data_IF_149078051826
#
_entry.id   IF_149078051826
#
_cell.length_a   1.000
_cell.length_b   1.000
_cell.length_c   1.000
_cell.angle_alpha   90.00
_cell.angle_beta   90.00
_cell.angle_gamma   90.00
#
_symmetry.space_group_name_H-M   'P 1'
#
loop_
_entity.id
_entity.type
_entity.pdbx_description
1 polymer ?
#
# COMPACT_ATOMS: atom_id res chain seq x y z
N UNK A 1 -19.14 -2.86 -13.46
CA UNK A 1 -17.93 -1.71 -12.39
C UNK A 1 -18.04 -0.57 -12.44
N UNK A 2 -19.01 0.80 -11.80
CA UNK A 2 -19.30 2.50 -12.50
C UNK A 2 -18.05 2.47 -13.05
N UNK A 3 -18.11 3.56 -14.07
CA UNK A 3 -17.38 4.56 -14.44
C UNK A 3 -16.69 5.24 -13.25
N UNK A 4 -15.16 5.59 -13.59
CA UNK A 4 -14.49 6.04 -12.64
C UNK A 4 -14.99 7.72 -12.77
N UNK A 5 -16.10 7.91 -12.37
CA UNK A 5 -16.54 9.69 -12.26
C UNK A 5 -16.52 10.83 -11.80
N UNK A 6 -15.72 10.09 -10.50
CA UNK A 6 -15.07 11.03 -9.78
C UNK A 6 -13.76 10.76 -8.73
N UNK A 7 -13.29 11.67 -8.23
CA UNK A 7 -12.15 11.84 -7.66
C UNK A 7 -12.19 10.70 -6.26
N UNK A 8 -12.74 10.43 -5.65
CA UNK A 8 -13.06 9.24 -4.43
C UNK A 8 -13.19 8.03 -5.22
N UNK A 9 -13.91 7.67 -6.37
CA UNK A 9 -14.03 6.32 -7.06
C UNK A 9 -12.43 6.35 -7.54
N UNK A 10 -11.78 7.19 -8.09
CA UNK A 10 -10.38 7.38 -8.48
C UNK A 10 -9.21 7.12 -7.37
N UNK A 11 -9.44 7.24 -6.32
CA UNK A 11 -8.44 7.37 -5.58
C UNK A 11 -8.05 5.75 -4.80
N UNK A 12 -10.30 5.40 -5.09
CA UNK A 12 -9.58 3.95 -4.82
C UNK A 12 -9.48 3.17 -5.49
N UNK A 13 -10.06 3.09 -6.71
CA UNK A 13 -9.27 2.36 -8.26
C UNK A 13 -7.48 2.78 -8.36
N UNK A 14 -7.04 3.61 -8.09
CA UNK A 14 -5.77 3.68 -7.72
C UNK A 14 -4.99 2.66 -6.70
N UNK A 15 -5.55 2.91 -5.69
CA UNK A 15 -4.89 2.31 -4.31
C UNK A 15 -5.33 0.48 -4.82
N UNK A 16 -6.50 0.41 -5.04
CA UNK A 16 -6.75 -1.07 -5.24
C UNK A 16 -5.61 -1.90 -6.19
N UNK A 17 -5.51 -0.77 -7.51
CA UNK A 17 -4.63 -1.45 -8.45
C UNK A 17 -3.12 -1.00 -8.23
N UNK A 18 -2.76 -0.36 -7.17
CA UNK A 18 -1.36 -0.48 -6.39
C UNK A 18 -1.20 -1.90 -5.49
N UNK A 19 -2.26 -2.19 -4.53
CA UNK A 19 -2.00 -3.24 -4.23
C UNK A 19 -1.87 -4.38 -5.11
N UNK A 20 -2.75 -4.29 -6.12
CA UNK A 20 -2.55 -5.84 -6.76
C UNK A 20 -1.57 -6.18 -7.51
N UNK A 21 -1.09 -4.85 -7.64
CA UNK A 21 0.85 -5.03 -8.59
C UNK A 21 1.77 -5.03 -7.52
N UNK A 22 2.06 -5.04 -6.16
CA UNK A 22 2.40 -5.13 -5.11
C UNK A 22 2.53 -6.55 -4.70
N UNK A 23 1.24 -6.67 -4.68
CA UNK A 23 1.15 -8.62 -3.83
C UNK A 23 0.95 -9.64 -5.40
N UNK A 24 0.88 -9.88 -6.53
CA UNK A 24 1.69 -9.94 -7.56
C UNK A 24 3.06 -9.98 -7.47
N UNK A 25 3.66 -9.03 -7.42
CA UNK A 25 5.37 -9.22 -6.85
C UNK A 25 5.89 -9.70 -5.87
N UNK A 26 5.07 -9.72 -4.79
CA UNK A 26 5.51 -10.62 -3.44
C UNK A 26 5.27 -11.99 -3.73
N UNK A 27 4.00 -12.29 -4.51
CA UNK A 27 3.79 -14.02 -4.74
C UNK A 27 4.73 -14.45 -5.84
N UNK A 28 5.27 -13.74 -6.43
CA UNK A 28 6.50 -13.79 -7.66
C UNK A 28 7.73 -14.02 -6.65
N UNK A 29 8.24 -13.02 -5.75
CA UNK A 29 9.49 -13.41 -4.78
C UNK A 29 8.99 -14.68 -3.77
N UNK A 30 8.09 -15.11 -3.46
CA UNK A 30 7.49 -16.06 -2.66
C UNK A 30 7.36 -17.08 -3.09
N UNK A 31 7.21 -17.38 -4.70
CA UNK A 31 7.54 -18.63 -4.91
C UNK A 31 8.93 -19.07 -5.65
N UNK A 32 9.81 -17.23 -6.20
CA UNK A 32 11.01 -17.66 -6.70
C UNK A 32 11.64 -18.20 -5.54
N UNK A 33 11.30 -17.93 -3.91
CA UNK A 33 12.00 -18.62 -2.64
C UNK A 33 11.91 -19.69 -2.40
N UNK A 34 10.32 -20.20 -2.80
CA UNK A 34 10.18 -21.58 -2.46
C UNK A 34 11.13 -22.52 -3.73
N UNK A 35 11.23 -21.99 -4.91
CA UNK A 35 11.80 -22.81 -5.97
C UNK A 35 13.06 -23.21 -6.09
N UNK A 36 14.17 -21.73 -5.13
CA UNK A 36 15.72 -21.42 -5.58
C UNK A 36 16.39 -21.92 -4.53
N UNK A 37 15.80 -21.01 -2.99
CA UNK A 37 16.67 -21.52 -1.99
C UNK A 37 16.59 -22.69 -1.38
N UNK A 38 17.92 -23.06 -0.97
CA UNK A 38 18.39 -24.09 -0.67
C UNK A 38 17.95 -23.78 1.30
N UNK A 39 17.84 -24.97 1.82
CA UNK A 39 18.13 -24.50 3.20
C UNK A 39 19.40 -24.65 3.74
N UNK A 40 20.26 -25.57 2.92
CA UNK A 40 21.51 -26.31 3.47
C UNK A 40 22.76 -25.53 2.46
N UNK A 41 22.47 -24.55 1.99
CA UNK A 41 22.61 -24.05 1.14
C UNK A 41 22.15 -22.21 0.53
N UNK A 42 22.06 -21.65 1.73
CA UNK A 42 21.45 -20.73 1.51
C UNK A 42 22.40 -19.22 0.95
N UNK A 43 23.51 -19.71 1.45
CA UNK A 43 24.68 -18.72 1.17
C UNK A 43 24.70 -18.56 -0.27
N UNK A 44 24.73 -19.98 -1.31
CA UNK A 44 24.95 -20.24 -2.82
C UNK A 44 24.03 -20.06 -3.25
N UNK A 45 22.77 -20.31 -2.82
CA UNK A 45 21.38 -20.66 -3.91
C UNK A 45 20.89 -18.43 -3.49
N UNK A 46 21.41 -18.44 -2.29
CA UNK A 46 20.46 -16.53 -2.35
C UNK A 46 20.83 -15.54 -3.41
N UNK A 47 22.07 -15.30 -3.72
CA UNK A 47 22.18 -14.59 -4.40
C UNK A 47 21.68 -14.50 -6.14
N UNK A 48 21.21 -15.55 -6.46
CA UNK A 48 20.55 -16.03 -7.52
C UNK A 48 19.13 -15.33 -7.74
N UNK A 49 18.49 -15.62 -6.21
CA UNK A 49 17.25 -15.52 -5.76
C UNK A 49 16.81 -13.73 -5.87
N UNK A 50 18.46 -13.55 -5.14
CA UNK A 50 18.14 -11.53 -5.08
C UNK A 50 18.00 -10.71 -6.05
N UNK A 51 18.54 -11.36 -7.04
CA UNK A 51 18.73 -10.66 -8.51
C UNK A 51 17.19 -11.21 -9.48
N UNK A 52 16.88 -12.33 -9.35
CA UNK A 52 15.90 -12.43 -9.88
C UNK A 52 14.72 -11.78 -9.33
N UNK A 53 14.34 -11.24 -7.47
CA UNK A 53 13.48 -10.81 -6.58
C UNK A 53 13.70 -9.49 -7.07
N UNK A 54 15.44 -8.83 -7.71
CA UNK A 54 15.30 -7.19 -7.46
C UNK A 54 14.58 -7.14 -9.00
N UNK A 55 14.44 -8.03 -10.00
CA UNK A 55 14.38 -7.85 -11.59
C UNK A 55 13.02 -7.42 -11.45
N UNK A 56 12.07 -8.71 -10.13
CA UNK A 56 10.66 -8.51 -10.30
C UNK A 56 10.20 -6.64 -9.68
N UNK A 57 11.09 -6.65 -8.97
CA UNK A 57 10.54 -5.39 -7.85
C UNK A 57 10.85 -4.18 -8.63
N UNK A 58 12.21 -3.66 -9.38
CA UNK A 58 12.64 -3.19 -10.33
C UNK A 58 11.66 -2.74 -11.38
N UNK A 59 11.00 -3.53 -12.24
CA UNK A 59 9.81 -3.44 -13.02
C UNK A 59 8.48 -3.84 -13.00
N UNK A 60 8.22 -3.53 -11.72
CA UNK A 60 7.01 -3.94 -10.94
C UNK A 60 6.72 -2.01 -9.93
N UNK A 61 7.98 -2.21 -9.69
CA UNK A 61 8.04 -0.15 -8.97
C UNK A 61 7.85 0.84 -10.11
N UNK A 62 8.73 0.54 -11.41
CA UNK A 62 8.26 1.22 -12.52
C UNK A 62 7.05 1.36 -13.34
N UNK A 63 6.22 0.16 -13.43
CA UNK A 63 4.59 0.15 -13.36
C UNK A 63 3.81 0.78 -12.09
N UNK A 64 4.36 0.87 -10.61
CA UNK A 64 3.62 1.60 -9.51
C UNK A 64 3.67 3.00 -9.64
N UNK A 65 5.17 3.66 -10.17
CA UNK A 65 5.07 5.13 -10.79
C UNK A 65 4.48 5.47 -11.69
N UNK A 66 4.60 4.50 -12.72
CA UNK A 66 3.28 5.00 -14.04
C UNK A 66 1.71 5.12 -13.50
N UNK A 67 1.38 4.10 -12.64
CA UNK A 67 -0.01 4.17 -12.60
C UNK A 67 -0.16 5.42 -11.27
N UNK A 68 0.48 5.51 -10.55
CA UNK A 68 0.62 7.21 -10.13
C UNK A 68 0.60 8.61 -10.73
N UNK A 69 1.66 8.24 -11.69
CA UNK A 69 1.21 9.53 -12.46
C UNK A 69 0.11 9.74 -13.37
N UNK A 70 -0.35 8.42 -13.64
CA UNK A 70 -1.54 8.88 -14.35
C UNK A 70 -2.91 9.23 -13.54
N UNK A 71 -2.83 8.65 -12.10
CA UNK A 71 -3.79 9.04 -11.24
C UNK A 71 -3.37 10.60 -10.73
N UNK A 72 -1.99 11.07 -10.66
CA UNK A 72 -2.12 12.72 -10.68
C UNK A 72 -3.08 12.93 -11.74
N UNK A 73 -2.63 12.41 -13.09
CA UNK A 73 -2.96 13.65 -14.03
C UNK A 73 -4.54 13.89 -14.08
N UNK A 74 -5.65 12.42 -13.71
CA UNK A 74 -6.94 11.99 -14.06
C UNK A 74 -7.53 12.84 -12.64
N UNK A 75 -6.61 12.85 -11.53
CA UNK A 75 -6.86 13.50 -10.34
C UNK A 75 -6.99 14.88 -10.09
N UNK A 76 -6.19 15.62 -10.90
CA UNK A 76 -6.31 16.84 -10.97
C UNK A 76 -7.25 17.26 -11.88
N UNK A 77 -7.64 16.77 -13.39
CA UNK A 77 -8.61 17.05 -14.25
C UNK A 77 -9.95 16.70 -13.74
N UNK A 78 -10.09 15.99 -12.80
CA UNK A 78 -11.35 16.10 -12.25
C UNK A 78 -11.90 17.00 -11.24
N UNK A 79 -10.82 17.53 -10.55
CA UNK A 79 -10.94 18.56 -9.56
C UNK A 79 -10.48 19.83 -10.19
N UNK A 80 -10.12 20.03 -11.17
CA UNK A 80 -9.61 21.26 -12.00
C UNK A 80 -9.86 20.90 -13.39
N UNK A 81 -9.60 22.22 -14.13
CA UNK A 81 -9.47 22.10 -15.81
C UNK A 81 -8.31 21.54 -16.52
N UNK A 82 -7.47 21.31 -15.49
CA UNK A 82 -6.43 21.29 -15.85
C UNK A 82 -5.22 20.08 -15.77
N UNK A 83 -4.44 19.79 -15.91
CA UNK A 83 -3.43 18.03 -15.76
C UNK A 83 -2.23 18.76 -16.03
N UNK A 84 -1.46 17.57 -15.51
CA UNK A 84 -0.16 17.64 -15.80
C UNK A 84 0.00 17.00 -16.84
N UNK A 85 1.84 17.34 -17.33
CA UNK A 85 2.21 16.97 -18.67
C UNK A 85 2.12 14.95 -18.67
N UNK A 86 2.25 14.65 -20.07
CA UNK A 86 2.59 13.05 -20.36
C UNK A 86 3.99 12.48 -19.15
N UNK A 87 3.71 11.42 -18.44
CA UNK A 87 4.80 11.39 -17.47
C UNK A 87 6.25 11.11 -18.43
N UNK A 88 5.47 9.93 -19.53
CA UNK A 88 6.70 9.60 -20.16
C UNK A 88 7.00 11.00 -21.15
N UNK A 89 8.58 11.04 -22.14
CA UNK A 89 8.87 11.85 -22.87
C UNK A 89 7.75 11.07 -24.17
N UNK A 90 6.59 12.35 -24.40
CA UNK A 90 5.50 11.95 -25.48
C UNK A 90 5.34 13.72 -25.94
N UNK A 91 5.32 14.11 -27.49
CA UNK A 91 4.77 15.10 -27.34
C UNK A 91 3.56 15.43 -26.66
N UNK A 92 3.59 17.10 -25.71
CA UNK A 92 2.86 17.83 -25.30
C UNK A 92 2.54 18.18 -26.14
N UNK A 93 0.90 18.04 -26.42
CA UNK A 93 -0.30 18.66 -27.09
C UNK A 93 -0.59 19.55 -25.53
N UNK A 94 -1.31 20.70 -26.36
CA UNK A 94 -1.59 22.15 -25.27
C UNK A 94 -2.92 21.36 -24.57
N UNK A 95 -3.37 20.54 -25.26
CA UNK A 95 -5.02 19.68 -24.66
C UNK A 95 -5.03 18.37 -24.77
N UNK A 96 -6.01 18.34 -23.82
CA UNK A 96 -5.68 16.32 -23.84
C UNK A 96 -7.51 16.35 -23.37
N UNK A 97 -8.05 15.24 -23.40
CA UNK A 97 -9.69 15.02 -22.75
C UNK A 97 -9.63 14.17 -21.75
N UNK A 98 -10.89 14.24 -20.91
CA UNK A 98 -11.35 13.42 -19.72
C UNK A 98 -11.07 12.14 -20.14
N UNK A 99 -11.79 12.01 -21.45
CA UNK A 99 -12.31 10.53 -21.46
C UNK A 99 -10.56 9.97 -22.15
N UNK A 100 -9.68 10.55 -22.47
CA UNK A 100 -8.17 10.03 -22.38
C UNK A 100 -7.71 9.88 -21.68
N UNK A 101 -7.34 10.58 -20.50
CA UNK A 101 -7.32 10.60 -19.14
C UNK A 101 -7.30 9.35 -18.42
N UNK A 102 -9.01 9.21 -18.39
CA UNK A 102 -9.88 7.89 -18.03
C UNK A 102 -9.00 6.46 -18.68
N UNK A 103 -8.83 6.46 -19.81
CA UNK A 103 -8.16 5.36 -20.38
C UNK A 103 -7.00 5.19 -20.23
N UNK A 104 -5.91 6.22 -20.16
CA UNK A 104 -4.61 6.34 -19.57
C UNK A 104 -4.64 5.42 -17.76
N UNK A 105 -4.96 6.21 -17.38
CA UNK A 105 -5.29 5.79 -15.97
C UNK A 105 -5.70 3.97 -16.29
N UNK A 106 -7.02 3.96 -16.87
CA UNK A 106 -7.33 2.13 -16.68
C UNK A 106 -6.37 1.55 -17.44
N UNK A 107 -5.68 1.50 -18.23
CA UNK A 107 -4.75 0.86 -18.86
C UNK A 107 -3.72 0.22 -18.03
N UNK A 108 -3.11 1.07 -17.32
CA UNK A 108 -2.23 1.50 -16.41
C UNK A 108 -2.95 0.38 -14.93
N UNK A 109 -3.71 1.16 -14.35
CA UNK A 109 -4.57 0.05 -13.34
C UNK A 109 -4.97 -1.13 -13.81
N UNK A 110 -5.04 -1.68 -15.02
CA UNK A 110 -5.30 -2.55 -15.68
C UNK A 110 -6.99 -3.24 -14.93
N UNK A 111 -7.09 -2.21 -15.52
CA UNK A 111 -9.23 -2.27 -14.98
C UNK A 111 -9.71 -1.99 -16.57
N UNK A 112 -11.22 -2.70 -16.44
CA UNK A 112 -11.85 -2.57 -17.52
C UNK A 112 -13.01 -1.30 -17.24
N UNK A 113 -12.81 -0.13 -17.65
CA UNK A 113 -13.67 1.14 -17.50
C UNK A 113 -14.82 0.65 -18.77
N UNK A 114 -15.67 0.78 -18.30
CA UNK A 114 -16.97 0.84 -19.54
C UNK A 114 -16.75 2.10 -20.45
N UNK A 115 -16.94 1.68 -21.74
CA UNK A 115 -16.74 3.00 -22.42
C UNK A 115 -17.85 4.13 -22.58
N UNK A 116 -16.71 5.18 -21.41
CA UNK A 116 -17.27 6.16 -21.69
C UNK A 116 -16.41 6.62 -22.88
N UNK A 117 -17.79 7.40 -22.98
CA UNK A 117 -17.24 7.91 -25.14
C UNK A 117 -16.62 9.05 -24.60
N UNK A 118 -15.45 9.37 -24.67
CA UNK A 118 -14.68 10.72 -24.86
C UNK A 118 -15.52 11.73 -24.79
N UNK A 119 -15.96 12.05 -23.48
CA UNK A 119 -16.96 13.37 -23.36
C UNK A 119 -16.50 14.04 -23.80
N UNK A 120 -15.74 14.90 -24.29
CA UNK A 120 -14.70 15.51 -25.39
C UNK A 120 -14.35 16.60 -24.69
N UNK A 121 -14.76 16.76 -23.16
CA UNK A 121 -14.42 17.50 -22.44
C UNK A 121 -12.45 17.71 -22.08
N UNK A 122 -12.45 18.86 -23.06
CA UNK A 122 -11.09 19.46 -22.85
C UNK A 122 -10.48 20.05 -21.45
N UNK A 123 -9.20 19.27 -21.40
CA UNK A 123 -8.42 19.55 -20.37
C UNK A 123 -7.06 20.50 -20.65
N UNK A 124 -7.01 21.40 -20.13
CA UNK A 124 -5.47 22.09 -20.52
C UNK A 124 -4.36 21.25 -20.04
N UNK A 125 -3.25 21.33 -20.66
CA UNK A 125 -1.98 20.38 -20.14
C UNK A 125 -1.57 21.84 -19.64
N UNK A 126 -0.93 22.17 -18.71
CA UNK A 126 0.36 23.01 -18.04
C UNK A 126 1.76 21.94 -18.67
N UNK A 127 2.33 22.59 -19.49
CA UNK A 127 3.69 22.22 -19.62
C UNK A 127 4.51 22.58 -18.89
N UNK A 128 4.75 23.56 -18.01
CA UNK A 128 5.90 24.52 -17.26
C UNK A 128 5.97 23.08 -16.01
N UNK A 129 5.43 22.28 -16.17
CA UNK A 129 5.38 21.39 -15.00
C UNK A 129 6.46 20.42 -15.17
N UNK A 130 8.03 20.14 -14.73
CA UNK A 130 8.82 19.00 -14.87
C UNK A 130 8.25 17.93 -13.68
N UNK A 131 8.10 16.80 -14.01
CA UNK A 131 8.15 15.74 -13.24
C UNK A 131 9.36 15.21 -12.50
N UNK A 132 9.40 14.81 -10.92
CA UNK A 132 10.83 14.65 -10.18
C UNK A 132 11.38 13.52 -10.64
N UNK A 133 12.57 13.57 -10.55
CA UNK A 133 13.70 12.57 -10.86
C UNK A 133 13.60 10.96 -10.22
N UNK A 134 13.78 9.86 -10.39
CA UNK A 134 13.71 9.11 -9.58
C UNK A 134 15.00 8.30 -8.95
N UNK A 135 15.40 8.36 -7.67
CA UNK A 135 16.33 7.85 -7.27
C UNK A 135 16.77 6.24 -7.32
N UNK A 136 16.80 5.60 -8.64
CA UNK A 136 16.98 4.60 -8.71
C UNK A 136 18.20 3.32 -8.69
N UNK A 137 19.07 3.91 -7.90
CA UNK A 137 20.28 3.41 -7.53
C UNK A 137 19.42 3.53 -6.01
N UNK A 138 18.96 4.53 -5.33
CA UNK A 138 18.80 4.67 -3.93
C UNK A 138 18.33 2.97 -3.81
N UNK A 139 17.10 3.11 -4.46
CA UNK A 139 15.97 2.57 -4.39
C UNK A 139 16.09 1.23 -4.64
N UNK A 140 17.43 0.51 -5.76
CA UNK A 140 17.94 -1.02 -5.76
C UNK A 140 18.38 -1.04 -4.61
N UNK A 141 19.21 0.00 -3.88
CA UNK A 141 20.00 -0.42 -2.88
C UNK A 141 19.30 -1.19 -1.51
N UNK A 142 18.34 0.12 -1.51
CA UNK A 142 17.50 -0.19 -0.58
C UNK A 142 16.25 -1.56 -0.65
N UNK A 143 16.26 -1.79 -1.62
CA UNK A 143 15.15 -3.11 -2.26
C UNK A 143 16.28 -4.41 -1.68
N UNK A 144 17.43 -4.07 -1.98
CA UNK A 144 18.37 -5.27 -1.73
C UNK A 144 18.81 -5.42 -0.61
N UNK A 145 19.01 -4.37 0.52
CA UNK A 145 18.89 -4.45 2.00
C UNK A 145 17.94 -5.45 2.28
N UNK A 146 16.66 -4.91 1.95
CA UNK A 146 15.57 -5.05 3.00
C UNK A 146 15.54 -6.25 2.31
N UNK A 147 15.47 -6.82 0.85
CA UNK A 147 15.34 -8.87 0.89
C UNK A 147 16.30 -9.55 1.46
N UNK A 148 17.46 -8.84 1.79
CA UNK A 148 18.62 -9.71 2.19
C UNK A 148 18.71 -9.79 3.47
N UNK A 149 18.06 -8.58 4.15
CA UNK A 149 17.60 -9.27 5.63
C UNK A 149 16.09 -9.82 6.06
N UNK A 150 14.91 -9.32 5.15
CA UNK A 150 13.69 -10.59 5.29
C UNK A 150 14.08 -11.27 4.96
N UNK A 151 14.95 -12.52 3.60
CA UNK A 151 15.04 -13.22 3.42
C UNK A 151 16.25 -14.50 4.07
N UNK A 152 17.18 -13.81 3.17
CA UNK A 152 18.56 -15.45 3.55
C UNK A 152 18.89 -14.69 4.99
N UNK A 153 19.08 -13.59 5.40
CA UNK A 153 19.66 -13.67 6.88
C UNK A 153 18.16 -13.71 8.11
N UNK A 154 17.28 -13.96 7.64
CA UNK A 154 16.10 -14.13 8.38
C UNK A 154 16.14 -15.41 9.16
N UNK A 155 16.38 -15.95 7.38
CA UNK A 155 16.45 -17.80 7.89
C UNK A 155 17.33 -18.18 8.15
N UNK A 156 18.60 -17.83 7.76
CA UNK A 156 19.66 -18.41 8.94
C UNK A 156 19.61 -17.95 10.16
N UNK A 157 19.36 -16.92 10.86
CA UNK A 157 19.26 -16.52 12.55
C UNK A 157 17.75 -17.87 12.97
N UNK A 158 17.14 -17.43 12.06
CA UNK A 158 16.32 -18.45 13.07
C UNK A 158 16.51 -20.22 12.80
N UNK A 159 17.00 -20.66 11.75
CA UNK A 159 18.12 -22.24 11.88
C UNK A 159 18.46 -22.06 12.70
N UNK A 160 19.63 -21.42 12.91
CA UNK A 160 20.66 -21.39 13.98
C UNK A 160 19.93 -21.34 15.36
N UNK A 161 19.02 -20.64 15.69
CA UNK A 161 18.12 -20.26 16.59
C UNK A 161 17.56 -21.48 17.16
N UNK A 162 16.79 -22.69 16.03
CA UNK A 162 16.18 -23.93 16.08
C UNK A 162 17.46 -24.86 16.46
N UNK A 163 18.29 -25.00 15.74
CA UNK A 163 19.64 -25.98 16.13
C UNK A 163 20.30 -25.89 17.43
N UNK A 164 20.61 -24.22 18.08
CA UNK A 164 20.73 -23.96 18.87
C UNK A 164 19.37 -24.90 20.41
N UNK A 165 18.16 -24.84 20.42
CA UNK A 165 17.53 -24.95 21.06
C UNK A 165 17.06 -26.52 20.82
N UNK A 166 17.27 -27.23 19.78
CA UNK A 166 16.69 -28.67 19.62
C UNK A 166 18.24 -29.07 20.20
N UNK A 167 18.66 -29.98 21.08
CA UNK A 167 19.80 -30.92 21.47
C UNK A 167 19.66 -31.88 20.75
N UNK A 168 20.63 -31.47 19.40
CA UNK A 168 20.88 -32.59 18.47
C UNK A 168 19.78 -33.79 17.91
N UNK A 169 19.02 -33.26 17.13
CA UNK A 169 17.87 -33.46 16.63
C UNK A 169 18.49 -34.16 15.63
N UNK A 170 18.22 -35.40 14.82
CA UNK A 170 18.30 -36.14 13.79
C UNK A 170 17.39 -35.64 12.75
N UNK A 171 18.02 -35.73 11.52
CA UNK A 171 17.57 -35.38 10.26
C UNK A 171 15.95 -35.59 9.91
N UNK A 172 15.85 -37.27 10.65
CA UNK A 172 14.85 -38.09 10.19
C UNK A 172 13.50 -37.80 11.00
N UNK A 173 13.57 -36.80 11.80
CA UNK A 173 12.41 -36.54 13.20
C UNK A 173 11.42 -35.87 11.70
N UNK A 174 10.41 -36.45 12.21
CA UNK A 174 9.43 -35.64 11.66
C UNK A 174 8.91 -34.18 12.13
N UNK A 175 9.11 -33.92 13.22
CA UNK A 175 8.99 -32.54 13.75
C UNK A 175 10.36 -31.27 13.62
N UNK A 176 11.62 -31.71 13.08
CA UNK A 176 12.10 -31.23 12.86
C UNK A 176 12.12 -30.82 11.12
N UNK A 177 11.63 -31.81 10.46
CA UNK A 177 11.66 -31.25 9.21
C UNK A 177 9.94 -30.22 8.92
N UNK A 178 8.85 -30.19 10.17
CA UNK A 178 8.25 -29.30 9.70
C UNK A 178 8.39 -28.06 10.10
N UNK A 179 9.60 -27.80 10.94
CA UNK A 179 10.21 -26.75 12.04
C UNK A 179 10.62 -26.04 10.85
N UNK A 180 12.00 -26.74 10.20
CA UNK A 180 12.00 -26.19 8.90
C UNK A 180 11.60 -25.71 7.93
N UNK A 181 10.77 -26.24 7.65
CA UNK A 181 9.94 -26.01 6.75
C UNK A 181 8.82 -24.47 7.08
N UNK A 182 8.42 -24.54 8.62
CA UNK A 182 8.27 -23.42 8.67
C UNK A 182 9.22 -22.08 8.81
N UNK A 183 10.62 -22.28 9.59
CA UNK A 183 11.29 -21.14 9.03
C UNK A 183 11.17 -20.62 7.62
N UNK A 184 11.89 -21.51 6.84
CA UNK A 184 12.37 -21.07 5.02
C UNK A 184 10.37 -20.45 4.81
N UNK A 185 9.23 -21.46 5.41
CA UNK A 185 7.87 -20.51 4.71
C UNK A 185 7.95 -19.22 5.63
N UNK A 186 8.29 -18.92 6.48
CA UNK A 186 8.26 -17.26 7.02
C UNK A 186 9.41 -16.41 6.61
N UNK A 187 11.00 -17.05 6.98
CA UNK A 187 11.44 -16.00 5.75
C UNK A 187 10.80 -16.03 4.53
N UNK A 188 10.88 -16.58 3.64
CA UNK A 188 10.13 -16.36 2.62
C UNK A 188 8.53 -15.58 2.32
N UNK A 189 7.85 -15.59 3.21
CA UNK A 189 7.06 -14.45 3.50
C UNK A 189 7.35 -13.34 4.28
N UNK A 190 8.48 -13.14 4.61
CA UNK A 190 8.80 -11.90 5.55
C UNK A 190 9.52 -11.18 3.84
N UNK A 191 10.49 -11.44 3.49
CA UNK A 191 11.16 -11.18 1.80
C UNK A 191 9.81 -10.44 1.21
N UNK A 192 8.74 -11.41 0.97
CA UNK A 192 7.64 -10.95 -0.10
C UNK A 192 6.83 -9.95 0.36
N UNK A 193 6.95 -9.71 1.89
CA UNK A 193 6.40 -8.70 2.41
C UNK A 193 7.16 -7.79 2.28
N UNK A 194 8.72 -7.60 2.26
CA UNK A 194 9.14 -6.87 1.97
C UNK A 194 9.30 -6.00 0.59
N UNK A 195 8.93 -7.28 0.08
CA UNK A 195 9.05 -7.00 -1.84
C UNK A 195 7.87 -5.98 -2.63
N UNK A 196 6.82 -6.37 -1.11
CA UNK A 196 5.16 -5.54 -1.74
C UNK A 196 5.53 -4.22 -1.40
N UNK A 197 6.56 -4.06 -0.19
CA UNK A 197 6.60 -2.57 -0.16
C UNK A 197 7.25 -1.67 -1.02
N UNK A 198 8.58 -2.02 -1.50
CA UNK A 198 10.00 -2.10 -2.26
C UNK A 198 8.91 -1.59 -3.74
N UNK A 199 8.19 -2.46 -4.26
CA UNK A 199 7.27 -1.96 -5.50
C UNK A 199 5.97 -0.62 -5.03
N UNK A 200 5.49 -0.74 -3.71
CA UNK A 200 4.85 0.27 -3.26
C UNK A 200 5.68 1.85 -3.04
N UNK A 201 7.08 1.59 -2.59
CA UNK A 201 7.69 2.87 -2.57
C UNK A 201 7.97 3.73 -3.93
N UNK A 202 7.82 2.87 -5.41
CA UNK A 202 7.71 4.11 -6.43
C UNK A 202 6.90 4.72 -6.84
N UNK A 203 5.61 4.36 -6.46
CA UNK A 203 4.22 5.30 -6.69
C UNK A 203 4.17 6.09 -5.39
N UNK A 204 4.60 5.18 -4.71
CA UNK A 204 4.43 6.87 -3.10
C UNK A 204 5.74 8.13 -3.04
N UNK A 205 6.53 7.55 -4.19
CA UNK A 205 7.42 8.50 -3.69
C UNK A 205 6.98 9.91 -5.42
N UNK A 206 6.62 8.89 -5.84
CA UNK A 206 6.19 9.70 -6.98
C UNK A 206 4.92 10.93 -6.38
N UNK A 207 3.90 10.31 -6.05
CA UNK A 207 3.01 10.69 -5.24
C UNK A 207 3.56 12.05 -4.46
N UNK A 208 4.91 11.73 -3.36
CA UNK A 208 4.93 12.58 -2.68
C UNK A 208 5.97 13.75 -3.16
N UNK A 209 6.50 13.76 -4.33
CA UNK A 209 7.39 14.58 -4.85
C UNK A 209 6.30 15.50 -5.89
N UNK A 210 5.90 14.63 -6.74
CA UNK A 210 4.92 15.48 -7.59
C UNK A 210 4.07 16.18 -7.44
N UNK A 211 3.04 15.81 -6.25
CA UNK A 211 2.38 16.60 -5.90
C UNK A 211 2.76 17.29 -4.35
N UNK A 212 4.23 17.57 -4.05
CA UNK A 212 4.62 18.78 -3.36
C UNK A 212 5.38 19.83 -4.01
N UNK A 213 5.32 19.38 -5.48
CA UNK A 213 5.90 20.74 -6.43
C UNK A 213 4.54 21.80 -7.44
N UNK A 214 3.30 20.56 -7.05
CA UNK A 214 2.30 21.01 -7.81
C UNK A 214 1.41 22.01 -6.97
N UNK A 215 1.28 23.62 -7.75
CA UNK A 215 0.95 24.44 -6.73
C UNK A 215 -0.43 24.83 -6.72
N UNK A 216 -1.21 23.74 -7.67
CA UNK A 216 -2.67 23.41 -7.00
C UNK A 216 -2.97 22.76 -5.92
N UNK A 217 -2.04 22.06 -5.46
CA UNK A 217 -2.73 21.29 -4.52
C UNK A 217 -3.08 22.05 -2.84
N UNK A 218 -4.03 21.56 -2.62
CA UNK A 218 -4.17 22.73 -1.51
C UNK A 218 -4.05 21.74 0.29
N UNK A 219 -3.77 20.42 -0.23
CA UNK A 219 -3.53 19.85 1.16
C UNK A 219 -3.26 18.33 0.93
N UNK A 220 -3.55 17.17 2.13
CA UNK A 220 -2.79 15.95 1.41
C UNK A 220 -4.06 15.27 2.30
N UNK A 221 -4.19 14.37 2.12
CA UNK A 221 -4.70 13.11 2.80
C UNK A 221 -4.22 11.48 2.40
N UNK A 222 -5.00 10.58 4.23
CA UNK A 222 -4.29 9.50 3.99
C UNK A 222 -5.19 8.65 3.60
N UNK A 223 -5.17 7.84 2.23
CA UNK A 223 -6.33 6.59 1.90
C UNK A 223 -5.40 5.11 2.24
N UNK A 224 -5.91 4.18 2.52
CA UNK A 224 -5.52 3.10 3.00
C UNK A 224 -6.16 1.71 2.48
N UNK A 225 -5.82 0.20 1.97
CA UNK A 225 -6.44 -0.76 2.04
C UNK A 225 -7.75 -0.58 3.49
N UNK A 226 -8.69 -2.35 2.65
CA UNK A 226 -9.88 -2.43 4.13
C UNK A 226 -9.06 -3.21 4.82
N UNK A 227 -7.93 -4.05 4.96
CA UNK A 227 -6.96 -4.65 6.08
C UNK A 227 -6.04 -3.71 6.58
N UNK A 228 -6.02 -2.06 6.70
CA UNK A 228 -4.71 -1.47 7.34
C UNK A 228 -4.74 -1.54 8.91
N UNK A 229 -3.48 -1.21 9.27
CA UNK A 229 -3.47 -0.96 10.75
C UNK A 229 -3.93 -0.03 11.65
N UNK A 230 -4.36 -0.13 12.77
CA UNK A 230 -5.05 0.88 13.51
C UNK A 230 -4.64 2.46 13.11
N UNK A 231 -2.95 2.41 13.45
CA UNK A 231 -2.71 3.75 13.05
C UNK A 231 -3.03 4.99 11.45
N UNK A 232 -2.77 3.50 11.17
CA UNK A 232 -3.24 3.96 9.31
C UNK A 232 -4.67 4.27 8.91
N UNK A 233 -5.91 3.53 9.60
CA UNK A 233 -6.87 3.65 9.55
C UNK A 233 -7.15 5.16 10.49
N UNK A 234 -7.01 5.54 11.70
CA UNK A 234 -6.79 6.60 12.05
C UNK A 234 -6.61 7.79 10.87
N UNK A 235 -5.58 7.36 10.57
CA UNK A 235 -5.01 8.40 9.65
C UNK A 235 -6.39 9.09 8.27
N UNK A 236 -6.31 8.12 8.23
CA UNK A 236 -7.40 7.83 7.00
C UNK A 236 -8.60 8.50 7.23
N UNK A 237 -9.30 8.07 8.29
CA UNK A 237 -10.55 8.58 8.73
C UNK A 237 -10.48 10.27 8.82
N UNK A 238 -9.65 10.70 8.95
CA UNK A 238 -9.16 12.63 9.66
C UNK A 238 -9.72 13.31 8.17
N UNK A 239 -9.65 12.65 6.95
CA UNK A 239 -10.13 13.25 6.14
C UNK A 239 -8.61 14.19 5.41
N UNK A 240 -9.32 15.92 4.59
CA UNK A 240 -9.17 16.78 3.98
C UNK A 240 -8.39 17.76 5.17
N UNK A 241 -7.73 17.06 6.40
CA UNK A 241 -7.07 18.19 7.40
C UNK A 241 -5.96 18.48 7.99
N UNK A 242 -5.07 17.87 6.51
CA UNK A 242 -3.39 17.78 6.43
C UNK A 242 -2.86 19.23 6.08
N UNK A 243 -2.56 20.33 6.38
CA UNK A 243 -2.18 21.43 5.87
C UNK A 243 -0.66 21.54 5.31
N UNK A 244 0.02 20.58 5.91
CA UNK A 244 1.22 20.11 5.45
C UNK A 244 0.83 18.74 5.13
N UNK A 245 1.82 18.09 4.04
CA UNK A 245 2.23 16.78 3.60
C UNK A 245 3.00 16.09 4.93
N UNK A 246 3.98 16.94 5.18
CA UNK A 246 4.61 16.01 6.50
C UNK A 246 3.88 15.71 7.79
N UNK A 247 2.56 16.64 7.96
CA UNK A 247 1.57 16.13 9.23
C UNK A 247 1.16 14.80 8.63
N UNK A 248 0.36 14.96 7.09
CA UNK A 248 0.07 13.38 6.67
C UNK A 248 1.01 12.13 6.91
N UNK A 249 2.11 12.67 6.91
CA UNK A 249 3.22 11.08 7.08
C UNK A 249 3.72 10.68 8.39
N UNK A 250 3.14 11.19 9.08
CA UNK A 250 2.63 10.76 10.54
C UNK A 250 4.08 9.55 11.05
N UNK A 251 5.13 9.12 11.15
CA UNK A 251 5.95 8.47 11.21
C UNK A 251 5.36 6.76 12.02
N UNK A 252 5.16 5.58 11.25
CA UNK A 252 5.08 4.18 11.85
C UNK A 252 6.56 4.04 13.39
N UNK A 253 6.15 3.46 14.07
CA UNK A 253 7.20 2.74 14.85
C UNK A 253 7.88 1.52 13.85
N UNK A 254 8.63 1.64 13.47
CA UNK A 254 9.28 0.34 13.34
C UNK A 254 9.36 -0.63 14.58
N UNK A 255 9.31 -1.68 14.13
CA UNK A 255 9.33 -2.82 15.37
C UNK A 255 10.37 -2.92 15.86
N UNK A 256 10.90 -3.18 17.12
CA UNK A 256 12.57 -2.96 17.75
C UNK A 256 13.39 -3.74 16.91
N UNK A 257 13.40 -4.85 16.20
CA UNK A 257 14.07 -5.57 15.43
C UNK A 257 14.18 -5.54 13.99
N UNK A 258 14.37 -4.55 13.17
CA UNK A 258 14.15 -4.44 11.77
C UNK A 258 16.31 -3.69 11.48
N UNK A 259 16.69 -4.18 10.89
CA UNK A 259 18.30 -3.99 10.67
C UNK A 259 18.20 -2.60 9.84
N UNK A 260 19.04 -1.99 9.55
CA UNK A 260 19.25 -0.44 8.94
C UNK A 260 19.02 -0.49 7.71
N UNK A 261 18.20 -0.10 6.64
CA UNK A 261 18.03 1.00 5.65
C UNK A 261 17.76 2.36 6.01
N UNK A 262 18.16 3.09 5.27
CA UNK A 262 18.05 4.84 5.42
C UNK A 262 16.63 5.16 6.38
N UNK A 263 16.95 5.21 7.77
CA UNK A 263 15.84 5.18 8.91
C UNK A 263 14.27 6.33 8.51
N UNK A 264 14.51 6.82 7.69
CA UNK A 264 13.24 7.98 7.36
C UNK A 264 12.59 6.82 6.99
N UNK A 265 12.82 6.03 5.60
CA UNK A 265 11.39 5.47 4.70
C UNK A 265 11.31 4.08 5.54
N UNK A 266 12.24 3.30 6.09
CA UNK A 266 11.60 2.40 6.84
C UNK A 266 11.16 2.46 8.22
N UNK A 267 11.12 3.41 8.81
CA UNK A 267 9.82 4.34 9.90
C UNK A 267 8.70 4.29 9.40
N UNK A 268 8.20 5.27 8.29
CA UNK A 268 7.18 5.70 7.78
C UNK A 268 6.31 4.34 7.25
N UNK A 269 6.18 3.81 6.59
CA UNK A 269 6.03 2.58 5.90
C UNK A 269 6.35 1.02 6.46
N UNK A 270 5.44 -0.24 6.78
CA UNK A 270 6.10 -1.23 7.68
C UNK A 270 5.53 -1.99 6.34
N UNK A 271 5.83 -2.86 6.20
CA UNK A 271 6.07 -4.93 5.37
C UNK A 271 4.22 -4.76 5.51
N UNK A 272 3.63 -4.70 4.28
CA UNK A 272 1.93 -4.80 3.65
C UNK A 272 1.54 -4.21 4.48
N UNK A 273 2.08 -2.66 4.58
CA UNK A 273 1.13 -1.69 4.63
C UNK A 273 0.61 -1.17 2.99
N UNK A 274 -0.53 -1.10 3.33
CA UNK A 274 -1.17 -0.48 1.90
C UNK A 274 -1.52 1.03 1.67
N UNK A 275 -1.20 1.80 3.22
CA UNK A 275 -1.83 3.36 2.89
C UNK A 275 -0.58 4.01 2.12
N UNK A 276 -1.44 5.09 0.94
CA UNK A 276 -0.98 6.15 0.26
C UNK A 276 -1.45 7.29 0.74
N UNK A 277 -0.34 8.51 0.60
CA UNK A 277 -1.08 9.78 0.68
C UNK A 277 -1.03 10.26 -0.66
N UNK A 278 -2.55 11.15 -0.94
CA UNK A 278 -2.71 11.58 -2.10
C UNK A 278 -3.41 12.66 -2.25
N UNK A 279 -2.53 14.07 -3.02
CA UNK A 279 -3.16 14.82 -2.33
C UNK A 279 -4.66 15.38 -3.03
N UNK A 280 -5.19 16.61 -2.60
CA UNK A 280 -6.47 17.16 -2.55
C UNK A 280 -6.44 18.75 -3.64
N UNK A 281 -7.27 19.02 -4.31
CA UNK A 281 -7.17 20.36 -5.19
C UNK A 281 -8.56 20.84 -4.61
N UNK A 282 -9.30 20.66 -4.10
CA UNK A 282 -10.61 21.55 -3.85
C UNK A 282 -10.66 21.10 -1.82
N UNK A 283 -11.15 22.30 -1.32
CA UNK A 283 -10.40 21.97 0.46
C UNK A 283 -12.16 21.81 0.81
N UNK A 284 -12.93 21.59 -0.06
CA UNK A 284 -13.98 20.69 0.24
C UNK A 284 -14.07 19.35 1.35
N UNK A 285 -14.48 18.99 2.14
CA UNK A 285 -14.03 17.98 2.97
C UNK A 285 -13.96 16.28 2.53
N UNK A 286 -12.62 16.22 1.56
CA UNK A 286 -12.56 15.01 0.68
C UNK A 286 -11.82 13.74 1.89
N UNK A 287 -12.64 13.25 1.69
CA UNK A 287 -12.35 11.82 2.37
C UNK A 287 -12.69 10.50 1.74
N UNK A 288 -12.08 9.52 1.17
CA UNK A 288 -12.66 8.36 0.73
C UNK A 288 -13.56 8.08 1.52
N UNK A 289 -14.12 6.41 0.48
CA UNK A 289 -15.58 5.61 1.35
C UNK A 289 -14.35 4.86 2.26
N UNK A 290 -13.46 4.47 2.11
CA UNK A 290 -13.28 3.76 3.33
C UNK A 290 -12.59 4.88 4.56
N UNK A 291 -12.02 5.89 4.32
CA UNK A 291 -11.99 6.72 5.02
C UNK A 291 -13.35 7.29 6.18
N UNK A 292 -14.43 7.03 5.23
CA UNK A 292 -15.68 6.96 6.26
C UNK A 292 -15.71 6.25 6.99
N UNK A 293 -15.89 4.91 6.29
CA UNK A 293 -15.42 3.65 7.02
C UNK A 293 -15.23 3.58 8.21
N UNK A 294 -13.89 4.07 8.40
CA UNK A 294 -12.79 4.12 9.70
C UNK A 294 -13.10 5.83 10.04
N UNK A 295 -13.99 6.37 9.79
CA UNK A 295 -14.32 7.50 10.57
C UNK A 295 -15.81 6.73 11.71
N UNK A 296 -16.43 6.41 10.94
CA UNK A 296 -17.28 6.04 11.69
C UNK A 296 -16.88 4.77 13.01
N UNK A 297 -16.38 3.78 12.42
CA UNK A 297 -15.58 3.15 13.72
C UNK A 297 -14.87 3.87 14.68
N UNK A 298 -13.95 5.20 14.00
CA UNK A 298 -13.68 5.83 15.24
C UNK A 298 -14.45 6.20 16.58
N UNK A 299 -15.66 6.97 15.90
CA UNK A 299 -16.70 7.87 16.59
C UNK A 299 -17.65 6.86 17.54
N UNK A 300 -17.48 5.55 17.09
CA UNK A 300 -18.07 4.22 17.62
C UNK A 300 -17.12 4.13 18.61
N UNK A 301 -15.95 3.48 18.47
CA UNK A 301 -14.72 3.21 19.19
C UNK A 301 -14.44 4.10 20.26
N UNK A 302 -14.68 5.19 20.17
CA UNK A 302 -13.81 6.54 21.16
C UNK A 302 -15.45 6.68 21.83
N UNK A 303 -16.29 6.44 21.73
CA UNK A 303 -17.59 7.00 22.43
C UNK A 303 -17.11 6.76 24.06
N UNK A 304 -17.33 8.13 25.19
CA UNK A 304 -16.98 8.09 26.45
C UNK A 304 -15.42 7.40 26.54
N UNK A 305 -15.07 7.89 25.78
CA UNK A 305 -13.21 7.50 25.47
C UNK A 305 -12.36 8.93 25.19
N UNK A 306 -11.10 9.06 26.13
CA UNK A 306 -10.30 10.11 26.08
C UNK A 306 -9.20 10.20 25.50
N UNK A 307 -8.00 10.90 25.18
CA UNK A 307 -6.71 10.42 24.87
C UNK A 307 -6.04 9.25 24.96
N UNK A 308 -5.37 8.57 25.34
CA UNK A 308 -4.66 7.31 25.38
C UNK A 308 -5.35 6.23 25.14
N UNK A 309 -7.08 6.43 25.68
CA UNK A 309 -8.00 5.34 26.20
C UNK A 309 -8.96 4.92 24.80
N UNK A 310 -8.71 6.62 24.19
CA UNK A 310 -9.40 6.47 22.77
C UNK A 310 -8.72 5.62 22.25
N UNK A 311 -7.54 6.16 21.83
CA UNK A 311 -6.41 5.18 20.95
C UNK A 311 -6.56 3.80 20.64
N UNK A 312 -6.51 3.15 22.41
CA UNK A 312 -6.70 2.20 22.49
C UNK A 312 -7.96 1.12 22.10
N UNK A 313 -8.98 2.17 22.47
CA UNK A 313 -10.24 1.39 22.26
C UNK A 313 -10.60 1.39 20.37
N UNK A 314 -9.90 1.96 19.95
CA UNK A 314 -10.29 2.15 18.38
C UNK A 314 -8.95 0.91 17.68
N UNK A 315 -7.90 0.83 18.67
CA UNK A 315 -6.92 -0.56 18.37
C UNK A 315 -7.51 -1.35 18.15
N UNK A 316 -8.28 -1.91 19.41
CA UNK A 316 -8.64 -3.24 19.52
C UNK A 316 -9.93 -3.30 19.16
N UNK A 317 -10.74 -2.54 18.23
CA UNK A 317 -11.52 -2.55 17.14
C UNK A 317 -10.64 -3.35 15.58
N UNK A 318 -10.17 -2.20 15.32
CA UNK A 318 -9.57 -2.64 14.34
C UNK A 318 -8.41 -3.48 14.14
N UNK A 319 -7.66 -4.20 15.56
CA UNK A 319 -6.77 -5.46 15.33
C UNK A 319 -8.09 -6.78 15.58
N UNK A 320 -9.42 -6.36 16.22
CA UNK A 320 -9.92 -7.47 16.19
C UNK A 320 -10.83 -7.71 14.58
N UNK A 321 -11.01 -6.60 13.96
CA UNK A 321 -11.10 -6.89 12.42
C UNK A 321 -10.18 -7.43 11.23
N UNK A 322 -9.31 -7.24 12.01
CA UNK A 322 -7.51 -8.05 11.12
C UNK A 322 -7.44 -9.36 10.99
N UNK A 323 -8.13 -9.65 12.92
CA UNK A 323 -8.03 -11.22 12.61
C UNK A 323 -9.30 -11.85 12.57
N UNK A 324 -10.60 -11.31 12.35
CA UNK A 324 -11.46 -11.71 11.68
C UNK A 324 -11.54 -12.16 10.44
N UNK A 325 -10.80 -11.30 9.57
CA UNK A 325 -10.85 -10.84 7.79
C UNK A 325 -9.90 -12.53 7.75
N UNK A 326 -8.31 -12.36 8.68
CA UNK A 326 -7.62 -13.53 8.66
C UNK A 326 -8.36 -15.10 8.73
N UNK A 327 -9.54 -14.87 9.94
CA UNK A 327 -9.71 -16.28 9.95
C UNK A 327 -10.60 -17.04 9.10
N UNK A 328 -11.49 -15.98 8.16
CA UNK A 328 -11.77 -16.11 6.91
C UNK A 328 -11.42 -16.35 5.95
N UNK A 329 -10.11 -16.78 5.87
CA UNK A 329 -9.39 -16.92 4.38
C UNK A 329 -9.26 -15.42 3.60
N UNK A 330 -10.19 -14.36 3.64
CA UNK A 330 -10.11 -13.26 3.08
C UNK A 330 -8.89 -12.26 2.43
N UNK A 331 -8.16 -12.76 1.33
CA UNK A 331 -7.50 -11.90 1.17
C UNK A 331 -7.51 -10.41 1.17
N UNK A 332 -6.41 -9.34 1.33
CA UNK A 332 -6.95 -8.21 1.37
C UNK A 332 -7.39 -7.43 0.55
N UNK A 333 -7.54 -7.88 -0.76
CA UNK A 333 -8.36 -7.24 -2.34
C UNK A 333 -9.47 -7.97 -2.26
N UNK A 334 -10.31 -9.22 -1.67
CA UNK A 334 -11.25 -9.43 -1.48
C UNK A 334 -12.46 -9.15 -0.03
N UNK A 335 -11.56 -8.18 0.34
CA UNK A 335 -12.26 -7.93 1.52
C UNK A 335 -13.49 -6.81 1.61
N UNK A 336 -13.74 -6.18 0.32
CA UNK A 336 -14.52 -5.37 -0.28
C UNK A 336 -15.53 -5.08 -0.53
N UNK A 337 -16.62 -6.32 -0.13
CA UNK A 337 -18.19 -6.41 0.64
C UNK A 337 -18.42 -5.15 0.92
N UNK A 338 -19.56 -4.57 1.08
CA UNK A 338 -20.79 -3.90 2.04
C UNK A 338 -20.45 -4.61 3.92
N UNK A 339 -19.80 -3.93 4.19
CA UNK A 339 -19.35 -5.30 6.08
C UNK A 339 -20.23 -4.50 6.77
N UNK A 340 -21.28 -3.73 6.26
CA UNK A 340 -22.33 -3.00 7.49
C UNK A 340 -23.42 -3.21 7.10
N UNK A 341 -24.06 -4.72 7.17
CA UNK A 341 -25.21 -5.38 7.32
C UNK A 341 -24.81 -5.98 8.44
N UNK A 342 -24.88 -6.07 9.37
CA UNK A 342 -24.87 -6.83 10.48
C UNK A 342 -24.47 -6.25 12.05
N UNK A 343 -25.47 -5.01 11.69
CA UNK A 343 -26.03 -4.78 13.15
C UNK A 343 -26.70 -5.54 13.79
N UNK A 344 -27.13 -6.15 15.86
CA UNK A 344 -27.58 -6.84 15.53
C UNK A 344 -29.34 -5.60 16.15
N UNK A 345 -30.30 -6.16 15.95
CA UNK A 345 -31.25 -5.19 16.41
C UNK A 345 -31.54 -4.31 17.40
N UNK A 346 -31.50 -2.82 17.87
CA UNK A 346 -31.10 -2.30 18.80
C UNK A 346 -32.58 -2.44 19.35
N UNK A 347 -32.32 -2.69 20.89
CA UNK A 347 -33.83 -3.32 21.44
C UNK A 347 -34.29 -1.77 21.82
N UNK A 348 -35.25 -1.67 21.22
CA UNK A 348 -36.35 -0.87 21.79
C UNK A 348 -36.28 -0.78 23.66
N UNK A 349 -36.08 -0.21 24.53
CA UNK A 349 -36.33 -0.12 25.86
C UNK A 349 -37.83 0.86 25.70
N UNK A 350 -38.88 -0.07 25.94
CA UNK A 350 -39.99 -0.24 25.75
C UNK A 350 -40.28 1.17 27.52
N UNK A 351 -40.51 2.23 27.24
CA UNK A 351 -40.99 2.95 28.15
C UNK A 351 -42.32 2.17 29.00
N UNK A 352 -42.15 1.47 29.68
CA UNK A 352 -43.15 1.27 30.95
C UNK A 352 -43.82 1.94 31.46
N UNK A 353 -45.56 2.57 31.17
CA UNK A 353 -46.23 3.31 32.12
C UNK A 353 -46.18 2.47 33.34
#
# INVERSE_FOLDING_TARGET
MAPVSSPRQLADAHRRAQVALASRAAGRVMSDWQRMIQPRRIEETAPQWMDASLGVITASRARSRDLAASYLRLHRALNTDTTLPPYASAPVAEVTTLGRLRRDFASRAQIHLPSAGDDGRAVVIEDDYAWPDEDQEAFAAAARTSLAVTGPVHARRRLADAEGAAGRGRLDDTDFLAELDTVMRDAGASAAAAADREVLRGGRDLLHRASSADPRVVGWVRVTSADPCAWCAMLASRGAVYRSRDAAQLKGHAGRNVPPVDPEDLEKYHNQCHCQVVPIYLRTAWISEQGRAFRELWDEATDGHTGRDAINAYRRVIDARRRRARSRGALPAQADGPLFTNHPPRRDQGSGT
#
